data_IF_043732561689
#
_entry.id   IF_043732561689
#
_cell.length_a   1.000
_cell.length_b   1.000
_cell.length_c   1.000
_cell.angle_alpha   90.00
_cell.angle_beta   90.00
_cell.angle_gamma   90.00
#
_symmetry.space_group_name_H-M   'P 1'
#
loop_
_entity.id
_entity.type
_entity.pdbx_description
1 polymer ?
2 polymer ?
3 non-polymer ?
4 non-polymer ?
5 non-polymer ?
6 non-polymer ?
7 non-polymer ?
8 non-polymer ?
9 water ?
#
# COMPACT_ATOMS: atom_id res chain seq x y z
N UNK A 1 -5.40 -9.98 16.73
CA UNK A 1 -6.19 -11.00 16.04
C UNK A 1 -7.37 -10.32 15.32
N UNK A 2 -7.41 -8.99 15.15
CA UNK A 2 -8.40 -8.34 14.22
C UNK A 2 -8.19 -8.92 12.81
N UNK A 3 -9.23 -9.58 12.29
CA UNK A 3 -9.18 -10.37 11.04
C UNK A 3 -10.33 -9.92 10.13
N UNK A 4 -9.98 -9.66 8.88
CA UNK A 4 -10.96 -9.45 7.80
C UNK A 4 -11.15 -10.78 7.09
N UNK A 5 -12.38 -11.16 6.81
CA UNK A 5 -12.65 -12.37 6.01
C UNK A 5 -13.38 -11.98 4.73
N UNK A 6 -13.14 -12.74 3.68
CA UNK A 6 -13.79 -12.50 2.37
C UNK A 6 -14.60 -13.74 2.09
N UNK A 7 -15.92 -13.63 1.94
CA UNK A 7 -16.71 -14.80 1.58
C UNK A 7 -16.22 -15.40 0.27
N UNK A 8 -15.80 -14.55 -0.67
CA UNK A 8 -15.33 -14.99 -2.01
C UNK A 8 -14.03 -14.27 -2.33
N UNK A 9 -13.00 -14.97 -2.78
CA UNK A 9 -11.73 -14.31 -3.18
C UNK A 9 -11.63 -14.28 -4.71
N UNK A 10 -12.69 -14.64 -5.39
CA UNK A 10 -12.76 -14.69 -6.86
C UNK A 10 -14.20 -14.43 -7.26
N UNK A 11 -14.40 -13.44 -8.13
CA UNK A 11 -15.71 -13.07 -8.71
C UNK A 11 -15.55 -13.20 -10.21
N UNK A 12 -16.53 -13.78 -10.86
CA UNK A 12 -16.58 -13.76 -12.33
C UNK A 12 -17.89 -13.08 -12.68
N UNK A 13 -17.83 -11.98 -13.41
CA UNK A 13 -19.00 -11.12 -13.60
C UNK A 13 -19.17 -10.81 -15.08
N UNK A 14 -20.41 -10.59 -15.47
CA UNK A 14 -20.73 -10.30 -16.88
C UNK A 14 -20.56 -8.80 -17.16
N UNK A 15 -20.10 -8.52 -18.37
CA UNK A 15 -19.93 -7.14 -18.86
C UNK A 15 -21.26 -6.40 -18.70
N UNK A 16 -21.26 -5.21 -18.11
CA UNK A 16 -22.47 -4.38 -18.04
C UNK A 16 -23.30 -4.66 -16.79
N UNK A 17 -22.97 -5.66 -15.98
CA UNK A 17 -23.64 -5.98 -14.72
C UNK A 17 -23.23 -4.97 -13.64
N UNK A 18 -23.98 -4.91 -12.57
CA UNK A 18 -23.47 -4.27 -11.35
C UNK A 18 -22.75 -5.38 -10.59
N UNK A 19 -21.76 -5.05 -9.78
CA UNK A 19 -21.09 -6.08 -8.97
C UNK A 19 -20.94 -5.54 -7.57
N UNK A 20 -21.12 -6.37 -6.54
CA UNK A 20 -20.84 -6.00 -5.15
C UNK A 20 -19.89 -7.04 -4.59
N UNK A 21 -18.74 -6.57 -4.16
CA UNK A 21 -17.72 -7.49 -3.59
C UNK A 21 -17.61 -7.16 -2.12
N UNK A 22 -17.39 -8.18 -1.35
CA UNK A 22 -17.54 -8.09 0.11
C UNK A 22 -16.27 -8.44 0.85
N UNK A 23 -16.12 -7.71 1.93
CA UNK A 23 -15.11 -8.01 2.97
C UNK A 23 -15.76 -7.75 4.32
N UNK A 24 -15.62 -8.73 5.18
CA UNK A 24 -16.35 -8.74 6.48
C UNK A 24 -15.39 -8.54 7.63
N UNK A 25 -15.88 -7.87 8.67
CA UNK A 25 -15.11 -7.68 9.91
C UNK A 25 -16.10 -7.68 11.07
N UNK A 26 -15.60 -8.02 12.26
CA UNK A 26 -16.44 -8.15 13.46
C UNK A 26 -17.01 -6.79 13.93
N UNK A 27 -18.34 -6.74 13.97
CA UNK A 27 -19.12 -5.58 14.47
C UNK A 27 -20.30 -6.14 15.27
N UNK A 28 -20.42 -5.76 16.53
CA UNK A 28 -21.60 -6.22 17.34
C UNK A 28 -22.56 -5.08 17.69
N UNK A 29 -22.15 -3.85 17.43
CA UNK A 29 -22.84 -2.65 17.97
C UNK A 29 -22.53 -1.51 17.04
N UNK A 30 -23.14 -0.38 17.37
CA UNK A 30 -22.88 0.90 16.75
C UNK A 30 -21.37 1.08 16.47
N UNK A 31 -21.07 1.41 15.22
CA UNK A 31 -19.66 1.67 14.81
C UNK A 31 -19.12 2.92 15.47
N UNK A 32 -17.88 2.81 15.92
CA UNK A 32 -17.10 3.99 16.29
C UNK A 32 -16.53 4.57 14.98
N UNK A 33 -17.21 5.51 14.33
CA UNK A 33 -16.75 6.05 13.02
C UNK A 33 -15.53 6.92 13.19
N UNK A 34 -15.26 7.41 14.38
CA UNK A 34 -14.00 8.13 14.61
C UNK A 34 -12.84 7.16 14.30
N UNK A 35 -13.00 5.88 14.60
CA UNK A 35 -11.89 4.90 14.51
C UNK A 35 -11.92 4.14 13.18
N UNK A 36 -13.06 3.94 12.55
CA UNK A 36 -13.20 3.02 11.40
C UNK A 36 -12.55 3.66 10.15
N UNK A 37 -11.71 2.86 9.47
CA UNK A 37 -11.25 3.24 8.09
C UNK A 37 -11.51 2.05 7.21
N UNK A 38 -12.08 2.30 6.05
CA UNK A 38 -12.25 1.27 5.02
C UNK A 38 -11.59 1.78 3.76
N UNK A 39 -10.70 1.00 3.18
CA UNK A 39 -9.96 1.45 1.99
C UNK A 39 -10.02 0.33 0.95
N UNK A 40 -10.66 0.63 -0.19
CA UNK A 40 -10.71 -0.29 -1.35
C UNK A 40 -9.79 0.25 -2.45
N UNK A 41 -9.01 -0.66 -3.02
CA UNK A 41 -8.18 -0.37 -4.18
C UNK A 41 -8.39 -1.46 -5.21
N UNK A 42 -8.04 -1.20 -6.46
CA UNK A 42 -7.75 -2.30 -7.39
C UNK A 42 -6.57 -1.88 -8.24
N UNK A 43 -5.55 -2.72 -8.34
CA UNK A 43 -4.46 -2.45 -9.31
C UNK A 43 -3.85 -1.06 -8.99
N UNK A 44 -3.65 -0.76 -7.73
CA UNK A 44 -3.01 0.48 -7.18
C UNK A 44 -3.91 1.71 -7.41
N UNK A 45 -5.13 1.53 -7.86
CA UNK A 45 -6.11 2.63 -8.02
C UNK A 45 -6.98 2.77 -6.77
N UNK A 46 -7.04 4.00 -6.25
CA UNK A 46 -7.90 4.35 -5.11
C UNK A 46 -9.36 4.28 -5.55
N UNK A 47 -10.11 3.35 -4.98
CA UNK A 47 -11.55 3.24 -5.30
C UNK A 47 -12.31 4.03 -4.25
N UNK A 48 -12.24 3.60 -2.99
CA UNK A 48 -12.85 4.36 -1.88
C UNK A 48 -11.94 4.34 -0.68
N UNK A 49 -11.64 5.52 -0.16
CA UNK A 49 -11.05 5.75 1.14
C UNK A 49 -12.13 6.36 2.02
N UNK A 50 -12.53 5.59 3.03
CA UNK A 50 -13.62 5.98 3.95
C UNK A 50 -13.01 6.21 5.31
N UNK A 51 -13.09 7.46 5.76
CA UNK A 51 -12.40 7.91 6.98
C UNK A 51 -13.27 9.04 7.58
N UNK A 52 -13.37 9.07 8.89
CA UNK A 52 -14.27 10.03 9.58
C UNK A 52 -15.68 9.95 9.01
N UNK A 53 -16.17 8.76 8.68
CA UNK A 53 -17.55 8.59 8.22
C UNK A 53 -17.85 9.13 6.83
N UNK A 54 -16.84 9.43 5.99
CA UNK A 54 -17.10 9.94 4.61
C UNK A 54 -16.08 9.37 3.62
N UNK A 55 -16.57 9.09 2.40
CA UNK A 55 -15.72 8.76 1.22
C UNK A 55 -14.87 10.01 0.93
N UNK A 56 -13.54 9.89 0.85
CA UNK A 56 -12.65 11.02 0.44
C UNK A 56 -12.59 11.01 -1.08
N UNK A 57 -13.44 11.77 -1.73
CA UNK A 57 -13.57 11.70 -3.20
C UNK A 57 -12.43 12.46 -3.88
N UNK A 58 -11.64 13.23 -3.13
CA UNK A 58 -10.50 13.94 -3.71
C UNK A 58 -9.45 12.96 -4.19
N UNK A 59 -9.31 11.81 -3.51
CA UNK A 59 -8.19 10.86 -3.78
C UNK A 59 -8.67 9.70 -4.66
N UNK A 60 -9.96 9.61 -4.91
CA UNK A 60 -10.54 8.55 -5.76
C UNK A 60 -10.03 8.65 -7.20
N UNK A 61 -9.75 7.50 -7.76
CA UNK A 61 -9.28 7.40 -9.17
C UNK A 61 -10.44 7.73 -10.09
N UNK A 62 -10.16 8.45 -11.18
CA UNK A 62 -11.18 8.87 -12.17
C UNK A 62 -11.96 7.69 -12.73
N UNK A 63 -11.40 6.50 -12.80
CA UNK A 63 -12.09 5.31 -13.30
C UNK A 63 -13.28 4.89 -12.42
N UNK A 64 -13.37 5.38 -11.21
CA UNK A 64 -14.37 4.96 -10.19
C UNK A 64 -15.30 6.12 -9.84
N UNK A 65 -15.05 7.29 -10.36
CA UNK A 65 -15.84 8.50 -10.07
C UNK A 65 -17.29 8.21 -10.53
N UNK A 66 -18.22 8.33 -9.58
CA UNK A 66 -19.67 8.07 -9.78
C UNK A 66 -19.94 6.67 -10.33
N UNK A 67 -19.08 5.71 -9.98
CA UNK A 67 -19.28 4.31 -10.37
C UNK A 67 -19.10 3.38 -9.17
N UNK A 68 -18.58 3.87 -8.07
CA UNK A 68 -18.30 3.03 -6.90
C UNK A 68 -19.04 3.57 -5.69
N UNK A 69 -19.55 2.69 -4.86
CA UNK A 69 -20.13 2.99 -3.53
C UNK A 69 -19.65 1.99 -2.53
N UNK A 70 -19.40 2.48 -1.34
CA UNK A 70 -19.25 1.64 -0.14
C UNK A 70 -20.62 1.70 0.57
N UNK A 71 -21.27 0.56 0.61
CA UNK A 71 -22.70 0.49 1.06
C UNK A 71 -22.75 0.67 2.59
N UNK A 72 -23.19 1.85 3.01
CA UNK A 72 -23.04 2.32 4.42
C UNK A 72 -23.88 1.43 5.36
N UNK A 73 -25.05 0.98 4.95
CA UNK A 73 -25.92 0.18 5.82
C UNK A 73 -25.33 -1.22 5.97
N UNK A 74 -24.60 -1.73 4.98
CA UNK A 74 -23.88 -3.02 5.12
C UNK A 74 -22.73 -2.87 6.10
N UNK A 75 -22.10 -1.70 6.13
CA UNK A 75 -20.94 -1.47 7.03
C UNK A 75 -21.41 -1.65 8.47
N UNK A 76 -22.65 -1.22 8.77
CA UNK A 76 -23.18 -1.31 10.14
C UNK A 76 -23.31 -2.79 10.55
N UNK A 77 -23.39 -3.71 9.60
CA UNK A 77 -23.42 -5.19 9.83
C UNK A 77 -22.02 -5.82 9.79
N UNK A 78 -20.96 -5.04 9.64
CA UNK A 78 -19.59 -5.59 9.55
C UNK A 78 -19.32 -6.12 8.15
N UNK A 79 -19.95 -5.50 7.16
CA UNK A 79 -19.76 -5.88 5.75
C UNK A 79 -19.35 -4.64 4.96
N UNK A 80 -18.07 -4.57 4.59
CA UNK A 80 -17.55 -3.49 3.72
C UNK A 80 -17.84 -3.92 2.29
N UNK A 81 -18.99 -3.53 1.80
CA UNK A 81 -19.46 -3.97 0.49
C UNK A 81 -19.17 -2.88 -0.55
N UNK A 82 -18.35 -3.20 -1.53
CA UNK A 82 -18.03 -2.28 -2.63
C UNK A 82 -18.91 -2.60 -3.83
N UNK A 83 -19.77 -1.67 -4.23
CA UNK A 83 -20.64 -1.83 -5.38
C UNK A 83 -20.06 -1.01 -6.55
N UNK A 84 -19.81 -1.69 -7.66
CA UNK A 84 -19.39 -1.06 -8.91
C UNK A 84 -20.59 -1.11 -9.84
N UNK A 85 -20.92 0.03 -10.42
CA UNK A 85 -22.00 0.14 -11.43
C UNK A 85 -21.43 -0.14 -12.82
N UNK A 86 -22.11 -1.01 -13.61
CA UNK A 86 -21.91 -1.09 -15.06
C UNK A 86 -20.45 -1.49 -15.37
N UNK A 87 -20.12 -2.70 -14.91
CA UNK A 87 -18.75 -3.26 -14.99
C UNK A 87 -18.29 -3.40 -16.43
N UNK A 88 -17.00 -3.15 -16.64
CA UNK A 88 -16.33 -3.15 -17.95
C UNK A 88 -15.03 -3.95 -17.84
N UNK A 89 -14.33 -4.15 -18.96
CA UNK A 89 -13.08 -4.95 -18.88
C UNK A 89 -12.10 -4.23 -17.98
N UNK A 90 -12.11 -2.90 -17.93
CA UNK A 90 -11.19 -2.12 -17.07
C UNK A 90 -11.36 -2.53 -15.60
N UNK A 91 -12.52 -3.05 -15.19
CA UNK A 91 -12.78 -3.41 -13.78
C UNK A 91 -12.27 -4.82 -13.47
N UNK A 92 -11.73 -5.52 -14.45
CA UNK A 92 -11.12 -6.83 -14.18
C UNK A 92 -9.73 -6.61 -13.62
N UNK A 93 -9.39 -7.27 -12.54
CA UNK A 93 -8.07 -7.12 -11.91
C UNK A 93 -8.09 -7.60 -10.52
N UNK A 94 -7.01 -7.35 -9.81
CA UNK A 94 -6.91 -7.72 -8.38
C UNK A 94 -7.33 -6.52 -7.54
N UNK A 95 -8.34 -6.73 -6.73
CA UNK A 95 -8.87 -5.77 -5.73
C UNK A 95 -8.31 -6.10 -4.34
N UNK A 96 -8.24 -5.11 -3.49
CA UNK A 96 -7.80 -5.31 -2.12
C UNK A 96 -8.67 -4.45 -1.25
N UNK A 97 -9.10 -5.06 -0.17
CA UNK A 97 -9.81 -4.36 0.90
C UNK A 97 -8.91 -4.22 2.13
N UNK A 98 -8.98 -3.09 2.76
CA UNK A 98 -8.33 -2.80 4.04
C UNK A 98 -9.44 -2.34 4.96
N UNK A 99 -9.52 -2.95 6.12
CA UNK A 99 -10.36 -2.41 7.22
C UNK A 99 -9.47 -2.18 8.41
N UNK A 100 -9.62 -1.02 9.04
CA UNK A 100 -8.97 -0.65 10.32
C UNK A 100 -10.08 -0.33 11.32
N UNK A 101 -10.14 -1.13 12.39
CA UNK A 101 -11.19 -1.00 13.44
C UNK A 101 -10.62 -1.65 14.70
N UNK A 102 -9.71 -0.95 15.37
CA UNK A 102 -8.91 -1.52 16.46
C UNK A 102 -8.07 -2.67 15.91
N UNK A 103 -7.12 -2.33 15.10
CA UNK A 103 -6.33 -3.32 14.34
C UNK A 103 -6.74 -3.22 12.89
N UNK A 104 -5.87 -3.68 11.99
CA UNK A 104 -6.08 -3.54 10.53
C UNK A 104 -5.76 -4.86 9.84
N UNK A 105 -6.48 -5.18 8.78
CA UNK A 105 -6.18 -6.36 7.99
C UNK A 105 -6.54 -6.07 6.54
N UNK A 106 -5.96 -6.85 5.67
CA UNK A 106 -5.95 -6.60 4.20
C UNK A 106 -6.20 -7.91 3.47
N UNK A 107 -7.12 -7.93 2.52
CA UNK A 107 -7.43 -9.16 1.75
C UNK A 107 -7.48 -8.83 0.25
N UNK A 108 -6.97 -9.77 -0.55
CA UNK A 108 -7.00 -9.70 -2.02
C UNK A 108 -8.18 -10.46 -2.57
N UNK A 109 -8.76 -9.94 -3.63
CA UNK A 109 -9.91 -10.54 -4.36
C UNK A 109 -9.67 -10.35 -5.85
N UNK A 110 -9.71 -11.43 -6.61
CA UNK A 110 -9.62 -11.38 -8.08
C UNK A 110 -11.00 -11.21 -8.66
N UNK A 111 -11.11 -10.28 -9.60
CA UNK A 111 -12.34 -10.07 -10.37
C UNK A 111 -12.02 -10.32 -11.83
N UNK A 112 -12.75 -11.27 -12.42
CA UNK A 112 -12.71 -11.55 -13.87
C UNK A 112 -13.99 -11.05 -14.51
N UNK A 113 -13.86 -10.23 -15.54
CA UNK A 113 -15.02 -9.70 -16.29
C UNK A 113 -15.06 -10.41 -17.65
N UNK A 114 -16.22 -10.92 -18.02
CA UNK A 114 -16.39 -11.60 -19.32
C UNK A 114 -16.61 -10.56 -20.43
N UNK A 115 -16.31 -10.94 -21.65
CA UNK A 115 -16.34 -10.10 -22.87
C UNK A 115 -17.73 -9.50 -23.10
N UNK A 116 -17.85 -8.29 -23.70
CA UNK A 116 -19.17 -7.73 -24.04
C UNK A 116 -19.95 -8.52 -25.12
N UNK B 2 5.53 -5.43 18.66
CA UNK B 2 5.62 -6.79 18.02
C UNK B 2 5.96 -6.69 16.52
N UNK B 3 5.49 -5.67 15.78
CA UNK B 3 6.04 -5.47 14.41
C UNK B 3 7.46 -4.90 14.57
N UNK B 4 8.41 -5.46 13.84
CA UNK B 4 9.75 -4.87 13.67
C UNK B 4 10.18 -4.86 12.19
N UNK B 5 10.66 -3.72 11.70
CA UNK B 5 11.36 -3.64 10.39
C UNK B 5 12.84 -3.40 10.69
N UNK B 6 13.72 -4.24 10.20
CA UNK B 6 15.19 -4.08 10.42
C UNK B 6 15.88 -3.90 9.07
N UNK B 7 16.45 -2.71 8.85
CA UNK B 7 17.21 -2.37 7.63
C UNK B 7 18.67 -2.75 7.82
N UNK B 8 19.30 -3.23 6.77
CA UNK B 8 20.76 -3.46 6.78
C UNK B 8 21.33 -3.17 5.39
N UNK B 9 22.68 -3.04 5.29
CA UNK B 9 23.34 -2.95 3.99
C UNK B 9 23.92 -1.57 3.71
N UNK B 10 23.72 -0.64 4.62
CA UNK B 10 24.23 0.71 4.43
C UNK B 10 25.74 0.73 4.59
N UNK B 11 26.35 1.75 4.05
CA UNK B 11 27.80 1.96 4.22
C UNK B 11 28.28 3.16 3.44
N UNK B 12 29.59 3.25 3.33
CA UNK B 12 30.31 4.29 2.59
C UNK B 12 30.51 3.76 1.20
N UNK B 13 30.29 4.57 0.18
CA UNK B 13 30.47 4.16 -1.23
C UNK B 13 30.94 5.31 -2.08
N UNK B 14 31.74 5.01 -3.11
CA UNK B 14 32.22 5.98 -4.10
C UNK B 14 31.02 6.47 -4.93
N UNK B 15 31.00 7.72 -5.32
CA UNK B 15 30.03 8.21 -6.33
C UNK B 15 30.17 7.32 -7.57
N UNK B 16 29.03 6.90 -8.13
CA UNK B 16 29.02 5.95 -9.25
C UNK B 16 28.90 4.51 -8.84
N UNK B 17 29.10 4.19 -7.58
CA UNK B 17 29.10 2.83 -7.11
C UNK B 17 27.69 2.35 -6.78
N UNK B 18 27.65 1.21 -6.10
CA UNK B 18 26.38 0.46 -5.85
C UNK B 18 26.36 -0.08 -4.43
N UNK B 19 25.17 -0.22 -3.88
CA UNK B 19 24.95 -0.86 -2.57
C UNK B 19 23.58 -1.54 -2.66
N UNK B 20 23.32 -2.54 -1.83
CA UNK B 20 21.97 -3.14 -1.75
C UNK B 20 21.51 -3.06 -0.31
N UNK B 21 20.40 -2.37 -0.09
CA UNK B 21 19.76 -2.33 1.23
C UNK B 21 18.74 -3.45 1.31
N UNK B 22 18.56 -3.97 2.50
CA UNK B 22 17.59 -5.05 2.77
C UNK B 22 16.80 -4.64 3.98
N UNK B 23 15.54 -5.04 4.04
CA UNK B 23 14.73 -4.83 5.27
C UNK B 23 14.01 -6.14 5.56
N UNK B 24 14.25 -6.67 6.74
CA UNK B 24 13.62 -7.91 7.24
C UNK B 24 12.48 -7.50 8.16
N UNK B 25 11.25 -7.85 7.78
CA UNK B 25 10.06 -7.49 8.60
C UNK B 25 9.70 -8.72 9.43
N UNK B 26 9.29 -8.50 10.67
CA UNK B 26 8.81 -9.60 11.54
C UNK B 26 7.53 -9.15 12.23
N UNK B 27 6.75 -10.10 12.76
CA UNK B 27 5.59 -9.76 13.60
C UNK B 27 4.29 -9.97 12.86
N UNK B 28 4.29 -9.75 11.54
CA UNK B 28 3.16 -10.12 10.68
C UNK B 28 3.62 -10.15 9.23
N UNK B 29 2.83 -10.79 8.40
CA UNK B 29 3.12 -10.91 6.97
C UNK B 29 2.71 -9.61 6.30
N UNK B 30 3.61 -9.06 5.54
CA UNK B 30 3.36 -7.79 4.84
C UNK B 30 3.05 -8.00 3.34
N UNK B 31 2.74 -9.21 2.88
CA UNK B 31 2.46 -9.47 1.45
C UNK B 31 1.41 -8.52 0.87
N UNK B 32 0.39 -8.21 1.67
CA UNK B 32 -0.76 -7.43 1.16
C UNK B 32 -0.60 -5.94 1.41
N UNK B 33 0.58 -5.47 1.81
CA UNK B 33 0.87 -4.07 2.14
C UNK B 33 1.73 -3.42 1.06
N UNK B 34 1.43 -2.16 0.74
CA UNK B 34 2.40 -1.34 -0.02
C UNK B 34 3.62 -1.16 0.90
N UNK B 35 4.81 -1.20 0.33
CA UNK B 35 6.07 -1.00 1.09
C UNK B 35 6.88 0.11 0.48
N UNK B 36 7.74 0.76 1.27
CA UNK B 36 8.47 1.90 0.70
C UNK B 36 9.82 2.04 1.38
N UNK B 37 10.71 2.73 0.67
CA UNK B 37 11.93 3.33 1.27
C UNK B 37 11.79 4.83 1.25
N UNK B 38 12.19 5.46 2.35
CA UNK B 38 12.30 6.89 2.56
C UNK B 38 13.77 7.14 2.97
N UNK B 39 14.15 8.41 2.88
CA UNK B 39 15.48 8.78 3.35
C UNK B 39 15.43 10.12 4.03
N UNK B 40 16.38 10.34 4.93
CA UNK B 40 16.46 11.64 5.64
C UNK B 40 17.93 11.99 5.93
N UNK B 41 18.30 13.14 5.42
CA UNK B 41 19.63 13.73 5.68
C UNK B 41 19.50 14.66 6.86
N UNK B 42 20.62 14.82 7.60
CA UNK B 42 20.66 15.65 8.78
C UNK B 42 20.07 17.02 8.51
N UNK B 43 19.12 17.38 9.37
CA UNK B 43 18.49 18.70 9.34
C UNK B 43 17.52 18.90 8.20
N UNK B 44 17.15 17.83 7.45
CA UNK B 44 16.29 18.01 6.24
C UNK B 44 15.04 17.15 6.40
N UNK B 45 14.02 17.44 5.59
CA UNK B 45 12.71 16.73 5.58
C UNK B 45 13.00 15.27 5.16
N UNK B 46 12.32 14.30 5.75
CA UNK B 46 12.31 12.89 5.30
C UNK B 46 11.58 12.83 3.96
N UNK B 47 12.12 12.10 2.99
CA UNK B 47 11.52 12.10 1.65
C UNK B 47 11.37 10.69 1.14
N UNK B 48 10.34 10.53 0.32
CA UNK B 48 10.09 9.29 -0.41
C UNK B 48 11.23 8.98 -1.38
N UNK B 49 11.60 7.72 -1.47
CA UNK B 49 12.61 7.26 -2.42
C UNK B 49 11.94 6.31 -3.45
N UNK B 50 11.33 5.26 -2.95
CA UNK B 50 10.79 4.19 -3.80
C UNK B 50 9.66 3.47 -3.08
N UNK B 51 8.76 2.91 -3.88
CA UNK B 51 7.60 2.20 -3.34
C UNK B 51 7.26 1.01 -4.19
N UNK B 52 6.78 -0.06 -3.56
CA UNK B 52 6.35 -1.25 -4.29
C UNK B 52 4.94 -1.62 -3.81
N UNK B 53 4.12 -2.01 -4.78
CA UNK B 53 2.73 -2.38 -4.54
C UNK B 53 2.66 -3.74 -3.86
N UNK B 54 1.57 -3.94 -3.15
CA UNK B 54 1.12 -5.28 -2.73
C UNK B 54 0.86 -6.20 -3.91
N UNK B 55 0.66 -5.68 -5.12
CA UNK B 55 0.48 -6.59 -6.28
C UNK B 55 1.78 -7.34 -6.55
N UNK B 56 2.89 -6.80 -6.07
CA UNK B 56 4.22 -7.29 -6.44
C UNK B 56 4.70 -6.72 -7.77
N UNK B 57 3.86 -6.00 -8.52
CA UNK B 57 4.21 -5.66 -9.91
C UNK B 57 3.98 -4.21 -10.27
N UNK B 58 3.93 -3.32 -9.31
CA UNK B 58 3.93 -1.86 -9.50
C UNK B 58 5.08 -1.30 -8.65
N UNK B 59 6.00 -0.60 -9.28
CA UNK B 59 7.12 0.06 -8.59
C UNK B 59 7.07 1.54 -8.93
N UNK B 60 7.50 2.36 -7.96
CA UNK B 60 7.33 3.81 -8.01
C UNK B 60 8.58 4.45 -7.42
N UNK B 61 9.02 5.53 -8.04
CA UNK B 61 10.33 6.15 -7.69
C UNK B 61 10.22 7.65 -7.70
N UNK B 62 10.88 8.28 -6.76
CA UNK B 62 11.09 9.74 -6.84
C UNK B 62 11.95 10.02 -8.08
N UNK B 63 11.70 11.11 -8.75
CA UNK B 63 12.30 11.36 -10.09
C UNK B 63 13.84 11.26 -10.03
N UNK B 64 14.46 11.75 -8.98
CA UNK B 64 15.94 11.81 -8.92
C UNK B 64 16.59 10.43 -8.76
N UNK B 65 15.81 9.38 -8.47
CA UNK B 65 16.42 8.04 -8.34
C UNK B 65 15.96 7.12 -9.46
N UNK B 66 15.02 7.56 -10.30
CA UNK B 66 14.54 6.69 -11.39
C UNK B 66 15.72 6.22 -12.24
N UNK B 67 15.78 4.91 -12.52
CA UNK B 67 16.85 4.31 -13.32
C UNK B 67 18.06 3.99 -12.46
N UNK B 68 18.22 4.64 -11.33
CA UNK B 68 19.40 4.37 -10.44
C UNK B 68 19.05 3.33 -9.37
N UNK B 69 17.87 3.45 -8.78
CA UNK B 69 17.46 2.59 -7.66
C UNK B 69 16.33 1.66 -8.16
N UNK B 70 16.32 0.46 -7.63
CA UNK B 70 15.29 -0.56 -7.92
C UNK B 70 14.79 -1.13 -6.62
N UNK B 71 13.48 -1.08 -6.45
CA UNK B 71 12.84 -1.69 -5.25
C UNK B 71 12.26 -3.04 -5.63
N UNK B 72 12.37 -3.99 -4.70
CA UNK B 72 11.86 -5.34 -4.90
C UNK B 72 11.45 -5.89 -3.53
N UNK B 73 10.72 -6.97 -3.58
CA UNK B 73 10.24 -7.62 -2.34
C UNK B 73 10.28 -9.13 -2.51
N UNK B 74 10.32 -9.83 -1.36
CA UNK B 74 10.26 -11.31 -1.36
C UNK B 74 9.26 -11.68 -0.27
N UNK B 75 8.05 -12.05 -0.68
CA UNK B 75 6.93 -12.23 0.26
C UNK B 75 7.12 -13.54 1.00
N UNK B 76 7.91 -14.45 0.49
CA UNK B 76 8.19 -15.71 1.22
C UNK B 76 9.08 -15.36 2.42
N UNK B 77 10.00 -14.42 2.28
CA UNK B 77 10.93 -14.05 3.38
C UNK B 77 10.49 -12.81 4.15
N UNK B 78 9.39 -12.15 3.76
CA UNK B 78 8.95 -10.91 4.42
C UNK B 78 10.07 -9.88 4.35
N UNK B 79 10.70 -9.72 3.18
CA UNK B 79 11.81 -8.79 2.99
C UNK B 79 11.54 -7.83 1.82
N UNK B 80 12.10 -6.63 1.97
CA UNK B 80 12.07 -5.58 0.94
C UNK B 80 13.51 -5.20 0.65
N UNK B 81 13.81 -4.87 -0.59
CA UNK B 81 15.19 -4.56 -1.01
C UNK B 81 15.24 -3.25 -1.78
N UNK B 82 16.35 -2.56 -1.65
CA UNK B 82 16.62 -1.36 -2.48
C UNK B 82 18.01 -1.54 -3.10
N UNK B 83 18.02 -1.84 -4.38
CA UNK B 83 19.26 -1.95 -5.20
C UNK B 83 19.60 -0.52 -5.59
N UNK B 84 20.74 0.00 -5.10
CA UNK B 84 21.15 1.37 -5.42
C UNK B 84 22.38 1.34 -6.33
N UNK B 85 22.22 1.82 -7.55
CA UNK B 85 23.29 1.96 -8.55
C UNK B 85 23.55 3.45 -8.81
N UNK B 86 24.70 3.77 -9.45
CA UNK B 86 25.00 5.14 -9.90
C UNK B 86 24.85 6.10 -8.71
N UNK B 87 25.39 5.75 -7.55
CA UNK B 87 25.17 6.56 -6.34
C UNK B 87 25.79 7.95 -6.53
N UNK B 88 25.11 8.91 -5.94
CA UNK B 88 25.42 10.33 -6.14
C UNK B 88 25.47 11.01 -4.78
N UNK B 89 26.19 12.14 -4.64
CA UNK B 89 26.18 12.90 -3.39
C UNK B 89 24.79 13.14 -2.78
N UNK B 90 23.79 13.35 -3.61
CA UNK B 90 22.42 13.63 -3.15
C UNK B 90 21.88 12.45 -2.36
N UNK B 91 22.48 11.27 -2.48
CA UNK B 91 21.90 10.05 -1.90
C UNK B 91 22.35 9.85 -0.45
N UNK B 92 23.32 10.63 0.04
CA UNK B 92 23.77 10.49 1.45
C UNK B 92 22.64 10.80 2.42
N UNK B 93 22.29 9.82 3.24
CA UNK B 93 21.15 9.93 4.15
C UNK B 93 21.04 8.66 4.99
N UNK B 94 20.14 8.71 5.97
CA UNK B 94 19.60 7.51 6.64
C UNK B 94 18.41 7.02 5.82
N UNK B 95 18.46 5.77 5.45
CA UNK B 95 17.39 5.13 4.66
C UNK B 95 16.52 4.29 5.60
N UNK B 96 15.20 4.46 5.46
CA UNK B 96 14.18 3.78 6.27
C UNK B 96 13.27 2.98 5.36
N UNK B 97 12.96 1.78 5.78
CA UNK B 97 11.92 1.00 5.11
C UNK B 97 10.66 1.16 5.92
N UNK B 98 9.54 1.25 5.21
CA UNK B 98 8.24 1.60 5.80
C UNK B 98 7.18 0.67 5.22
N UNK B 99 6.22 0.27 6.07
CA UNK B 99 5.04 -0.53 5.68
C UNK B 99 3.79 0.32 5.82
N UNK B 100 2.88 0.14 4.89
CA UNK B 100 1.61 0.85 4.76
C UNK B 100 0.88 0.96 6.09
N UNK B 101 0.33 2.14 6.30
CA UNK B 101 -0.45 2.52 7.48
C UNK B 101 -1.89 2.70 7.09
N UNK B 102 -2.74 2.87 8.08
CA UNK B 102 -4.19 2.97 7.88
C UNK B 102 -4.61 4.24 7.15
N UNK B 103 -3.79 5.27 7.00
CA UNK B 103 -4.17 6.49 6.28
C UNK B 103 -3.50 6.55 4.91
N UNK B 104 -2.95 5.42 4.44
CA UNK B 104 -2.38 5.36 3.08
C UNK B 104 -3.35 5.90 2.03
N UNK B 105 -4.62 5.50 2.09
CA UNK B 105 -5.64 5.94 1.10
C UNK B 105 -5.92 7.45 1.14
N UNK B 106 -5.60 8.15 2.22
CA UNK B 106 -5.74 9.61 2.37
C UNK B 106 -4.46 10.32 1.91
N UNK B 107 -3.31 9.80 2.31
CA UNK B 107 -2.01 10.51 2.22
C UNK B 107 -1.31 10.31 0.89
N UNK B 108 -1.46 9.15 0.26
CA UNK B 108 -0.76 8.83 -1.00
C UNK B 108 0.59 8.16 -0.75
N UNK B 109 1.07 7.44 -1.77
CA UNK B 109 2.26 6.59 -1.66
C UNK B 109 3.49 7.39 -1.21
N UNK B 110 3.62 8.65 -1.62
CA UNK B 110 4.89 9.39 -1.41
C UNK B 110 4.93 10.12 -0.07
N UNK B 111 3.88 10.04 0.74
CA UNK B 111 3.82 10.81 2.01
C UNK B 111 4.12 9.93 3.20
N UNK B 112 4.90 10.43 4.14
CA UNK B 112 5.26 9.71 5.38
C UNK B 112 4.01 9.26 6.13
N UNK B 113 2.98 10.09 6.09
CA UNK B 113 1.72 9.88 6.84
C UNK B 113 1.01 8.60 6.36
N UNK B 114 1.36 8.07 5.20
CA UNK B 114 0.74 6.87 4.62
C UNK B 114 1.30 5.57 5.16
N UNK B 115 2.35 5.60 6.01
CA UNK B 115 3.03 4.39 6.49
C UNK B 115 3.05 4.43 8.03
N UNK B 116 2.69 3.32 8.65
CA UNK B 116 2.59 3.25 10.13
C UNK B 116 3.77 2.54 10.73
N UNK B 117 4.52 1.76 9.98
CA UNK B 117 5.62 0.92 10.49
C UNK B 117 6.90 1.40 9.83
N UNK B 118 7.93 1.59 10.65
CA UNK B 118 9.23 2.18 10.21
C UNK B 118 10.37 1.42 10.86
N UNK B 119 11.42 1.13 10.10
CA UNK B 119 12.64 0.62 10.70
C UNK B 119 13.41 1.71 11.40
N UNK B 120 14.55 1.32 11.96
CA UNK B 120 15.44 2.23 12.71
C UNK B 120 16.36 2.96 11.71
N UNK B 121 16.49 2.45 10.51
CA UNK B 121 17.25 3.14 9.44
C UNK B 121 18.64 2.58 9.28
N UNK B 122 19.22 2.75 8.09
CA UNK B 122 20.61 2.34 7.78
C UNK B 122 21.28 3.50 7.04
N UNK B 123 22.51 3.85 7.43
CA UNK B 123 23.17 5.07 6.95
C UNK B 123 23.85 4.74 5.64
N UNK B 124 23.62 5.58 4.63
CA UNK B 124 24.35 5.46 3.35
C UNK B 124 25.14 6.75 3.19
N UNK B 125 26.44 6.63 2.92
CA UNK B 125 27.27 7.83 2.77
C UNK B 125 27.99 7.74 1.45
N UNK B 126 27.74 8.70 0.58
CA UNK B 126 28.41 8.75 -0.71
C UNK B 126 29.58 9.71 -0.56
N UNK B 127 30.78 9.23 -0.88
CA UNK B 127 32.02 10.05 -0.77
C UNK B 127 31.86 11.34 -1.63
N UNK B 128 31.83 12.51 -0.99
CA UNK B 128 31.45 13.81 -1.62
C UNK B 128 32.50 14.87 -1.26
#
# INVERSE_FOLDING_TARGET
AFTVTVPKDLYVVEYGSNMTIECKFPVEKELDLAALIVYWEMEDKNIIQFVHGEEDLKVQHSSYRQRARLLKDQLSLGNAALQITDVKLQDAGVYRCMISYGGADYKRITVKVNAPY
GEVQLVESGGGLVQAGGSLRLSCAASGRTFSNYHMAWFRQAPGKEREFVAGISWTGRGTYYTDSVKGRFTISRDNAKNTVYLQMNSLKPEDTAVYYCAAEGTLYGSGGRTHQSAYDYWGQGTQVTVSS
#
